data_IF_162190315874
#
_entry.id   IF_162190315874
#
_cell.length_a   1.000
_cell.length_b   1.000
_cell.length_c   1.000
_cell.angle_alpha   90.00
_cell.angle_beta   90.00
_cell.angle_gamma   90.00
#
_symmetry.space_group_name_H-M   'P 1'
#
loop_
_entity.id
_entity.type
_entity.pdbx_description
1 polymer ?
#
# COMPACT_ATOMS: atom_id res chain seq x y z
N UNK A 1 -5.27 16.95 22.55
CA UNK A 1 -4.07 15.93 23.03
C UNK A 1 -3.84 14.97 21.84
N UNK A 2 -5.18 14.72 21.06
CA UNK A 2 -4.75 13.81 19.14
C UNK A 2 -4.43 14.09 18.43
N UNK A 3 -4.60 15.56 17.79
CA UNK A 3 -4.56 16.72 16.65
C UNK A 3 -2.58 16.59 17.17
N UNK A 4 -2.30 16.92 18.22
CA UNK A 4 -0.54 17.01 18.11
C UNK A 4 0.02 15.48 18.15
N UNK A 5 -0.22 14.47 18.29
CA UNK A 5 -0.17 12.97 18.20
C UNK A 5 -0.20 12.95 16.87
N UNK A 6 -0.73 13.36 15.84
CA UNK A 6 -1.15 13.09 14.59
C UNK A 6 0.14 14.11 13.34
N UNK A 7 0.24 15.06 14.26
CA UNK A 7 0.91 16.04 13.33
C UNK A 7 2.56 15.23 13.51
N UNK A 8 3.03 15.00 14.93
CA UNK A 8 4.09 14.01 14.92
C UNK A 8 4.44 12.90 14.45
N UNK A 9 3.61 12.00 14.12
CA UNK A 9 3.73 10.27 13.35
C UNK A 9 3.79 11.26 11.62
N UNK A 10 2.84 12.33 11.21
CA UNK A 10 3.48 12.78 10.07
C UNK A 10 4.66 13.05 9.68
N UNK A 11 4.94 14.14 10.88
CA UNK A 11 6.02 14.88 10.71
C UNK A 11 7.30 13.45 10.48
N UNK A 12 7.34 12.33 11.57
CA UNK A 12 7.97 11.34 11.76
C UNK A 12 7.79 10.25 10.57
N UNK A 13 6.63 10.05 9.69
CA UNK A 13 6.68 9.46 8.27
C UNK A 13 7.28 10.31 7.25
N UNK A 14 7.67 11.70 7.02
CA UNK A 14 8.10 12.39 5.89
C UNK A 14 9.83 12.24 6.74
N UNK A 15 9.99 12.36 7.85
CA UNK A 15 11.57 12.34 8.37
C UNK A 15 12.46 11.01 7.49
N UNK A 16 11.51 10.11 7.73
CA UNK A 16 12.18 8.92 7.21
C UNK A 16 12.20 8.95 5.71
N UNK A 17 12.48 9.63 5.00
CA UNK A 17 12.84 9.45 3.51
C UNK A 17 13.89 9.39 2.69
N UNK A 18 13.97 7.66 2.64
CA UNK A 18 14.47 7.31 1.64
C UNK A 18 13.60 7.17 0.29
N UNK A 19 12.71 8.15 0.26
CA UNK A 19 11.90 8.12 -0.43
C UNK A 19 12.28 8.16 -2.25
N UNK A 20 13.37 7.68 -2.56
CA UNK A 20 14.41 7.92 -3.99
C UNK A 20 14.00 6.31 -3.96
N UNK A 21 12.97 5.32 -3.55
CA UNK A 21 12.72 4.02 -4.61
C UNK A 21 11.55 3.70 -3.97
N UNK A 22 10.50 4.78 -4.00
CA UNK A 22 8.82 4.71 -3.60
C UNK A 22 8.82 5.21 -5.10
N UNK A 23 8.02 4.04 -6.20
CA UNK A 23 7.43 4.14 -7.32
C UNK A 23 6.00 4.75 -6.89
N UNK A 24 5.41 4.24 -6.16
CA UNK A 24 3.73 5.03 -5.65
C UNK A 24 3.72 4.96 -4.17
N UNK A 25 2.79 5.93 -3.45
CA UNK A 25 2.52 6.32 -2.41
C UNK A 25 1.06 6.71 -2.44
N UNK A 26 0.44 5.77 -1.69
CA UNK A 26 -0.83 5.63 -2.01
C UNK A 26 -2.17 5.85 -0.77
N UNK A 27 -2.61 6.53 -0.47
CA UNK A 27 -3.38 7.13 0.76
C UNK A 27 -4.95 7.63 0.83
N UNK A 28 -5.41 6.76 0.78
CA UNK A 28 -6.70 6.93 0.81
C UNK A 28 -7.86 6.98 2.48
N UNK A 29 -8.48 8.08 2.47
CA UNK A 29 -9.28 8.25 3.43
C UNK A 29 -10.54 8.29 3.22
N UNK A 30 -11.67 7.15 4.20
CA UNK A 30 -12.93 6.99 4.23
C UNK A 30 -13.79 7.56 5.69
N UNK A 31 -14.80 7.57 5.62
CA UNK A 31 -15.55 8.16 6.52
C UNK A 31 -15.31 7.02 7.52
N UNK A 32 -15.15 5.95 7.30
CA UNK A 32 -15.19 4.91 8.06
C UNK A 32 -13.45 3.48 8.30
N UNK A 33 -12.37 4.24 7.30
CA UNK A 33 -11.28 3.55 6.54
C UNK A 33 -10.52 4.37 6.25
N UNK A 34 -9.23 4.17 6.26
CA UNK A 34 -8.13 4.43 5.84
C UNK A 34 -7.51 3.35 5.55
N UNK A 35 -6.53 3.21 4.17
CA UNK A 35 -5.78 2.97 3.80
C UNK A 35 -4.47 3.78 3.11
N UNK A 36 -3.43 2.65 3.78
CA UNK A 36 -2.06 2.89 3.27
C UNK A 36 -1.24 1.90 2.27
N UNK A 37 -1.18 2.56 1.18
CA UNK A 37 -0.46 1.64 -0.07
C UNK A 37 1.38 2.23 -0.60
N UNK A 38 1.98 1.40 0.21
CA UNK A 38 3.31 2.00 -0.57
C UNK A 38 3.91 0.76 -1.83
N UNK A 39 4.38 1.32 -2.94
CA UNK A 39 5.26 0.27 -4.14
C UNK A 39 6.46 1.15 -3.79
N UNK A 40 7.46 0.16 -4.22
CA UNK A 40 8.60 0.89 -4.33
C UNK A 40 9.25 -0.40 -5.69
N UNK A 41 10.04 0.34 -6.45
CA UNK A 41 10.78 -0.44 -7.78
C UNK A 41 11.92 -1.18 -6.91
N UNK A 42 11.89 -2.05 -7.17
CA UNK A 42 13.60 -3.31 -6.74
C UNK A 42 14.18 -4.50 -7.89
N UNK A 43 13.58 -3.82 -9.10
CA UNK A 43 14.29 -4.28 -10.23
C UNK A 43 13.43 -4.42 -11.44
N UNK A 44 14.45 -5.12 -12.75
CA UNK A 44 13.68 -4.92 -13.77
C UNK A 44 13.99 -5.99 -15.00
N UNK A 45 13.39 -6.86 -15.45
CA UNK A 45 13.04 -7.88 -16.24
C UNK A 45 13.00 -7.93 -17.80
N UNK A 46 12.96 -8.45 -18.82
CA UNK A 46 12.53 -8.63 -20.29
C UNK A 46 10.93 -8.24 -19.69
N UNK A 47 10.18 -8.95 -18.73
CA UNK A 47 8.73 -9.05 -18.65
C UNK A 47 8.62 -7.60 -18.00
N UNK A 48 8.92 -6.73 -17.92
CA UNK A 48 8.97 -5.60 -16.91
C UNK A 48 9.41 -5.21 -15.78
N UNK A 49 8.76 -4.27 -14.91
CA UNK A 49 9.13 -3.47 -13.86
C UNK A 49 8.73 -4.53 -12.81
N UNK A 50 9.56 -4.69 -11.70
CA UNK A 50 9.51 -5.71 -10.09
C UNK A 50 9.25 -4.37 -9.14
N UNK A 51 8.14 -4.69 -8.79
CA UNK A 51 7.97 -3.60 -7.54
C UNK A 51 7.45 -4.41 -6.35
N UNK A 52 7.94 -4.14 -5.17
CA UNK A 52 7.62 -4.25 -3.98
C UNK A 52 6.54 -3.51 -3.17
N UNK A 53 5.11 -4.47 -2.92
CA UNK A 53 4.28 -3.63 -2.09
C UNK A 53 4.27 -4.16 -0.60
N UNK A 54 3.80 -2.55 -0.17
CA UNK A 54 3.22 -3.04 1.26
C UNK A 54 2.04 -2.09 1.28
N UNK A 55 1.06 -3.15 2.17
CA UNK A 55 -0.56 -2.10 2.24
C UNK A 55 -0.68 -3.00 3.70
N UNK A 56 -1.40 -1.46 3.80
CA UNK A 56 -2.26 -1.53 5.59
C UNK A 56 -4.07 -0.79 5.25
N UNK A 57 -4.72 -1.37 5.51
CA UNK A 57 -5.96 -1.17 5.74
C UNK A 57 -6.69 -1.14 7.10
N UNK A 58 -7.35 -0.20 7.72
CA UNK A 58 -8.00 0.01 9.00
C UNK A 58 -9.77 0.13 8.20
N UNK A 59 -10.55 -0.22 9.06
CA UNK A 59 -12.14 0.08 8.89
C UNK A 59 -12.33 -0.32 10.50
N UNK A 60 -13.29 0.96 10.66
CA UNK A 60 -14.26 1.16 12.56
C UNK A 60 -14.58 -0.56 12.35
N UNK A 61 -15.18 -0.86 10.88
CA UNK A 61 -15.67 -2.15 11.59
C UNK A 61 -14.86 -3.43 11.62
N UNK A 62 -13.92 -3.28 12.48
CA UNK A 62 -13.29 -3.94 13.04
C UNK A 62 -12.26 -5.04 12.20
N UNK A 63 -12.06 -4.77 10.80
CA UNK A 63 -11.85 -4.97 9.76
C UNK A 63 -10.65 -4.43 9.45
N UNK A 64 -8.96 -5.21 10.17
CA UNK A 64 -7.90 -4.93 9.54
C UNK A 64 -7.48 -5.56 8.59
N UNK A 65 -6.29 -5.54 7.80
CA UNK A 65 -5.21 -6.24 6.68
C UNK A 65 -3.43 -5.19 6.76
N UNK A 66 -3.05 -6.29 6.64
CA UNK A 66 -1.45 -5.53 6.28
C UNK A 66 -1.04 -6.59 5.05
N UNK A 67 -0.73 -5.67 4.04
CA UNK A 67 0.03 -7.40 2.98
C UNK A 67 1.91 -6.98 2.11
N UNK A 68 2.05 -7.91 2.18
CA UNK A 68 3.27 -7.95 1.28
C UNK A 68 3.11 -8.55 0.07
N UNK A 69 3.41 -7.89 -0.73
CA UNK A 69 3.94 -8.66 -2.30
C UNK A 69 4.92 -8.27 -3.74
N UNK A 70 5.15 -9.18 -4.53
CA UNK A 70 6.14 -8.80 -5.17
C UNK A 70 5.47 -8.84 -6.34
N UNK A 71 5.05 -7.60 -7.80
CA UNK A 71 4.68 -7.52 -8.74
C UNK A 71 5.51 -7.55 -9.90
N UNK A 72 4.79 -7.88 -10.76
CA UNK A 72 5.95 -7.69 -11.93
C UNK A 72 4.92 -7.05 -13.07
N UNK A 73 4.89 -5.65 -13.00
CA UNK A 73 4.05 -4.68 -13.83
C UNK A 73 4.76 -4.36 -15.04
N UNK A 74 3.82 -4.44 -16.21
CA UNK A 74 4.38 -3.59 -17.84
C UNK A 74 3.19 -3.21 -18.57
N UNK A 75 3.49 -2.43 -18.99
CA UNK A 75 2.31 -1.74 -20.19
C UNK A 75 1.46 -2.64 -21.00
N UNK A 76 -0.14 -2.61 -21.04
CA UNK A 76 -0.39 -2.96 -21.61
C UNK A 76 -0.94 -2.89 -22.92
N UNK A 77 0.85 -3.31 -24.10
CA UNK A 77 1.10 -2.75 -25.62
C UNK A 77 0.75 -2.05 -25.55
N UNK A 78 1.40 -1.80 -26.82
CA UNK A 78 1.31 -0.40 -27.82
C UNK A 78 -0.10 0.79 -27.98
N UNK A 79 -1.04 0.20 -28.10
CA UNK A 79 -2.60 0.39 -28.22
C UNK A 79 -3.37 0.74 -27.10
N UNK A 80 -2.64 0.73 -26.07
CA UNK A 80 -3.12 1.38 -24.93
C UNK A 80 -1.96 1.59 -23.66
N UNK A 81 -1.25 3.12 -24.08
CA UNK A 81 -0.25 3.76 -23.57
C UNK A 81 -0.80 4.51 -22.10
N UNK A 82 -0.12 3.98 -21.25
CA UNK A 82 -0.75 4.38 -19.68
C UNK A 82 -1.51 3.11 -19.19
N UNK A 83 -2.08 2.09 -19.58
CA UNK A 83 -2.71 0.79 -18.88
C UNK A 83 -1.64 -0.09 -18.22
N UNK A 84 -1.29 0.21 -16.87
CA UNK A 84 0.12 -0.95 -16.56
C UNK A 84 -1.08 -2.09 -15.86
N UNK A 85 -0.24 -3.54 -16.24
CA UNK A 85 -0.93 -4.36 -15.56
C UNK A 85 0.62 -5.43 -15.07
N UNK A 86 0.02 -5.41 -13.56
CA UNK A 86 0.86 -6.23 -12.75
C UNK A 86 0.32 -8.02 -12.18
N UNK A 87 1.14 -9.10 -11.57
CA UNK A 87 1.00 -10.06 -11.62
C UNK A 87 2.22 -10.15 -10.74
N UNK A 88 1.45 -11.05 -9.13
CA UNK A 88 2.50 -11.49 -8.84
C UNK A 88 1.85 -12.04 -7.50
N UNK A 89 3.11 -12.68 -6.12
CA UNK A 89 2.54 -13.23 -5.28
C UNK A 89 2.36 -11.73 -4.52
N UNK A 90 1.24 -12.12 -3.18
CA UNK A 90 0.82 -11.79 -2.69
C UNK A 90 0.56 -12.37 -0.91
N UNK A 91 1.37 -12.05 0.17
CA UNK A 91 0.70 -12.47 1.33
C UNK A 91 -0.47 -11.51 2.06
N UNK A 92 -1.21 -11.81 2.45
CA UNK A 92 -2.32 -10.75 3.26
C UNK A 92 -2.40 -11.64 4.72
N UNK A 93 -2.25 -10.51 5.44
CA UNK A 93 -2.54 -10.84 7.26
C UNK A 93 -4.02 -10.25 7.39
N UNK A 94 -5.19 -10.92 7.72
CA UNK A 94 -6.31 -10.43 8.43
C UNK A 94 -6.68 -10.95 9.89
N UNK A 95 -6.87 -9.70 10.69
CA UNK A 95 -7.38 -9.55 12.04
C UNK A 95 -8.88 -8.99 11.95
N UNK A 96 -9.96 -9.98 12.56
CA UNK A 96 -10.98 -9.78 12.91
C UNK A 96 -11.38 -9.21 14.27
N UNK A 97 -12.01 -8.76 14.83
CA UNK A 97 -11.93 -7.98 16.16
C UNK A 97 -13.32 -8.97 16.59
N UNK A 98 -13.50 -9.80 17.27
CA UNK A 98 -14.82 -10.08 17.40
C UNK A 98 -14.97 -9.80 19.04
N UNK A 99 -15.66 -8.62 19.18
CA UNK A 99 -15.97 -8.20 20.22
C UNK A 99 -17.77 -8.37 20.47
N UNK A 100 -18.11 -8.90 19.66
CA UNK A 100 -19.92 -8.38 19.39
C UNK A 100 -20.33 -10.01 19.73
N UNK A 101 -19.96 -10.78 19.81
CA UNK A 101 -20.89 -11.91 20.28
C UNK A 101 -21.47 -11.84 21.49
N UNK A 102 -22.54 -10.80 21.81
CA UNK A 102 -23.31 -10.57 22.99
C UNK A 102 -24.80 -11.98 22.39
#
# INVERSE_FOLDING_TARGET
MLLRKLFIVAFLFSASSSLAMAQSLDINLGNKSASFNYNAFVGGSTFGRTELNFGVLYNEDKNRYADIGLLVVDTAGSKAPGLEVGIGPKVMFMWENERDAK
#
